data_IF_760113168931
#
_entry.id   IF_760113168931
#
_cell.length_a   1.000
_cell.length_b   1.000
_cell.length_c   1.000
_cell.angle_alpha   90.00
_cell.angle_beta   90.00
_cell.angle_gamma   90.00
#
_symmetry.space_group_name_H-M   'P 1'
#
loop_
_entity.id
_entity.type
_entity.pdbx_description
1 polymer ?
#
# COMPACT_ATOMS: atom_id res chain seq x y z
N UNK A 1 6.58 10.47 12.76
CA UNK A 1 6.19 10.63 11.99
C UNK A 1 7.61 11.05 10.83
N UNK A 2 8.42 11.13 11.06
CA UNK A 2 9.67 11.54 10.09
C UNK A 2 10.01 10.30 9.49
N UNK A 3 10.00 8.97 9.99
CA UNK A 3 10.47 8.27 8.90
C UNK A 3 9.47 7.47 7.99
N UNK A 4 8.52 7.77 7.69
CA UNK A 4 7.35 7.74 6.63
C UNK A 4 7.05 8.78 5.70
N UNK A 5 8.17 10.07 6.18
CA UNK A 5 8.03 11.29 5.38
C UNK A 5 9.55 11.21 4.71
N UNK A 6 10.13 10.41 4.95
CA UNK A 6 11.95 10.40 4.51
C UNK A 6 12.14 10.07 3.37
N UNK A 7 12.85 11.40 2.21
CA UNK A 7 12.84 10.80 1.13
C UNK A 7 14.35 10.95 0.55
N UNK A 8 15.12 11.14 0.86
CA UNK A 8 16.53 11.39 0.98
C UNK A 8 17.81 11.71 2.18
N UNK A 9 18.60 11.80 2.19
CA UNK A 9 19.40 12.61 2.98
C UNK A 9 20.24 13.32 2.05
N UNK A 10 20.23 14.93 2.89
CA UNK A 10 20.72 15.88 2.23
C UNK A 10 22.52 15.17 2.20
N UNK A 11 23.00 14.62 3.02
CA UNK A 11 24.44 14.24 3.17
C UNK A 11 24.85 13.71 1.19
N UNK A 12 25.78 14.83 0.62
CA UNK A 12 26.36 14.55 -0.32
C UNK A 12 27.65 13.58 -0.55
N UNK A 13 28.17 13.07 0.80
CA UNK A 13 29.06 11.74 0.60
C UNK A 13 28.52 10.53 1.06
N UNK A 14 26.74 10.77 0.99
CA UNK A 14 26.21 9.05 0.29
C UNK A 14 25.41 8.95 -0.76
N UNK A 15 26.56 8.58 -1.35
CA UNK A 15 26.01 8.45 -3.23
C UNK A 15 25.28 7.23 -3.53
N UNK A 16 24.64 6.57 -2.84
CA UNK A 16 24.15 5.07 -2.43
C UNK A 16 22.48 5.51 -2.81
N UNK A 17 22.01 6.48 -1.95
CA UNK A 17 20.76 6.64 -2.04
C UNK A 17 20.49 7.47 -3.30
N UNK A 18 21.07 8.02 -4.13
CA UNK A 18 20.96 9.25 -5.39
C UNK A 18 19.90 8.27 -6.47
N UNK A 19 18.61 8.23 -6.34
CA UNK A 19 17.73 7.95 -7.60
C UNK A 19 16.79 7.07 -6.85
N UNK A 20 16.36 6.53 -5.89
CA UNK A 20 15.36 5.47 -5.36
C UNK A 20 14.67 6.62 -4.53
N UNK A 21 14.11 7.52 -4.15
CA UNK A 21 13.83 8.67 -3.73
C UNK A 21 12.05 7.84 -3.29
N UNK A 22 11.91 7.73 -3.97
CA UNK A 22 9.86 7.69 -4.03
C UNK A 22 9.91 6.51 -3.87
N UNK A 23 9.94 5.35 -4.43
CA UNK A 23 10.29 3.48 -4.54
C UNK A 23 10.98 3.34 -3.22
N UNK A 24 11.89 3.55 -2.10
CA UNK A 24 12.59 3.54 -1.33
C UNK A 24 11.57 4.06 -0.25
N UNK A 25 10.97 5.49 -0.55
CA UNK A 25 10.08 5.21 0.93
C UNK A 25 8.93 4.28 0.98
N UNK A 26 8.27 4.15 -0.29
CA UNK A 26 6.93 3.21 -0.41
C UNK A 26 7.68 2.18 0.44
N UNK A 27 8.60 1.36 0.16
CA UNK A 27 9.07 0.45 0.94
C UNK A 27 9.20 0.67 2.64
N UNK A 28 9.75 1.38 2.56
CA UNK A 28 9.64 2.41 4.34
C UNK A 28 8.30 2.32 4.63
N UNK A 29 7.50 3.09 3.95
CA UNK A 29 5.60 2.95 4.22
C UNK A 29 4.82 1.74 4.31
N UNK A 30 5.48 0.59 3.62
CA UNK A 30 4.83 -0.69 3.36
C UNK A 30 5.86 -1.28 5.23
N UNK A 31 6.76 -1.70 5.28
CA UNK A 31 7.55 -1.59 6.27
C UNK A 31 6.86 -1.50 7.47
N UNK A 32 6.98 -0.42 7.84
CA UNK A 32 5.98 0.20 8.71
C UNK A 32 4.44 -0.15 9.19
N UNK A 33 3.77 -0.11 7.84
CA UNK A 33 2.08 -0.38 7.83
C UNK A 33 2.49 -2.16 8.32
N UNK A 34 3.43 -3.05 7.81
CA UNK A 34 3.58 -4.46 8.10
C UNK A 34 3.60 -3.91 9.32
N UNK A 35 3.82 -3.73 10.28
CA UNK A 35 4.82 -3.72 11.70
C UNK A 35 4.21 -2.95 12.82
N UNK A 36 2.79 -2.15 12.17
CA UNK A 36 1.48 -1.52 12.48
C UNK A 36 0.58 -3.07 12.98
N UNK A 37 0.83 -3.08 11.50
CA UNK A 37 -0.63 -4.21 11.72
C UNK A 37 -0.40 -5.47 12.61
N UNK A 38 0.76 -5.65 12.76
CA UNK A 38 1.60 -7.12 13.49
C UNK A 38 1.56 -6.55 15.26
N UNK A 39 1.68 -5.43 15.00
CA UNK A 39 0.74 -4.85 16.53
C UNK A 39 -0.25 -5.05 16.73
N UNK A 40 -1.01 -4.79 16.17
CA UNK A 40 -2.51 -4.11 16.14
C UNK A 40 -3.11 -5.22 16.25
N UNK A 41 -2.63 -6.71 15.68
CA UNK A 41 -3.05 -8.06 14.90
C UNK A 41 -2.78 -8.95 16.50
N UNK A 42 -2.98 -8.26 17.52
CA UNK A 42 -3.08 -9.13 19.01
C UNK A 42 -4.44 -9.03 19.35
N UNK A 43 -5.34 -10.06 19.96
CA UNK A 43 -6.36 -10.22 20.23
C UNK A 43 -6.87 -9.59 21.42
N UNK A 44 -6.01 -9.10 22.32
CA UNK A 44 -5.68 -7.87 23.30
C UNK A 44 -6.02 -6.68 23.03
N UNK A 45 -5.76 -6.26 21.88
CA UNK A 45 -5.80 -4.55 21.47
C UNK A 45 -6.30 -4.88 20.44
N UNK A 46 -7.53 -5.70 19.92
CA UNK A 46 -8.21 -5.28 19.05
C UNK A 46 -9.45 -4.04 19.55
N UNK A 47 -10.02 -4.24 20.99
CA UNK A 47 -11.23 -3.39 21.24
C UNK A 47 -10.51 -1.70 21.33
N UNK A 48 -9.36 -1.62 22.54
CA UNK A 48 -8.95 -0.37 22.57
C UNK A 48 -8.15 0.61 21.20
N UNK A 49 -8.26 -0.75 19.90
CA UNK A 49 -8.08 -0.08 18.60
C UNK A 49 -9.41 0.53 18.02
N UNK A 50 -10.47 -0.20 17.94
CA UNK A 50 -12.00 0.43 17.84
C UNK A 50 -12.15 1.77 17.74
N UNK A 51 -11.87 1.63 19.28
CA UNK A 51 -12.57 2.62 19.85
C UNK A 51 -11.35 4.06 19.49
N UNK A 52 -10.16 3.46 19.30
CA UNK A 52 -9.46 4.58 19.13
C UNK A 52 -9.71 4.76 17.23
N UNK A 53 -9.85 4.11 16.82
CA UNK A 53 -10.14 4.41 15.01
C UNK A 53 -11.29 5.09 15.13
N UNK A 54 -12.51 4.92 15.99
CA UNK A 54 -13.50 5.61 15.83
C UNK A 54 -13.75 7.16 16.43
N UNK A 55 -12.39 7.39 17.33
CA UNK A 55 -12.19 8.30 17.45
C UNK A 55 -11.84 9.60 16.98
N UNK A 56 -10.90 8.93 15.50
CA UNK A 56 -10.23 9.95 15.05
C UNK A 56 -10.24 9.88 14.08
N UNK A 57 -11.24 8.55 12.82
CA UNK A 57 -11.82 8.57 11.60
C UNK A 57 -13.37 8.72 11.74
N UNK A 58 -13.75 9.42 10.90
CA UNK A 58 -15.31 9.51 10.30
C UNK A 58 -15.61 8.28 9.72
N UNK A 59 -16.93 7.57 10.15
CA UNK A 59 -16.84 6.17 9.47
C UNK A 59 -18.41 6.02 10.00
N UNK A 60 -19.26 5.48 9.08
CA UNK A 60 -20.38 4.82 9.68
C UNK A 60 -20.34 3.29 10.27
N UNK A 61 -19.49 2.94 9.79
CA UNK A 61 -18.88 1.52 11.10
C UNK A 61 -19.12 2.17 12.26
N UNK A 62 -19.63 0.70 12.99
CA UNK A 62 -20.25 0.68 14.29
C UNK A 62 -18.83 0.05 14.96
N UNK A 63 -18.87 -0.04 16.26
CA UNK A 63 -17.55 -0.39 16.84
C UNK A 63 -18.05 -2.25 16.76
N UNK A 64 -19.20 -3.02 16.84
CA UNK A 64 -19.58 -4.42 16.30
C UNK A 64 -18.61 -4.47 15.18
N UNK A 65 -19.10 -4.01 14.00
CA UNK A 65 -18.45 -4.08 12.90
C UNK A 65 -17.07 -4.35 12.15
N UNK A 66 -16.59 -3.26 13.40
CA UNK A 66 -15.01 -3.20 13.53
C UNK A 66 -14.12 -4.29 14.30
N UNK A 67 -15.12 -4.52 15.32
CA UNK A 67 -14.32 -5.77 16.32
C UNK A 67 -14.67 -7.17 15.54
N UNK A 68 -15.61 -7.11 15.10
CA UNK A 68 -16.31 -8.49 13.42
C UNK A 68 -14.93 -8.42 12.29
N UNK A 69 -14.40 -7.38 11.88
CA UNK A 69 -13.46 -6.87 10.64
C UNK A 69 -12.21 -7.35 11.04
N UNK A 70 -11.66 -7.37 12.20
CA UNK A 70 -10.71 -7.04 12.76
C UNK A 70 -10.59 -9.17 13.56
N UNK A 71 -12.11 -9.38 13.94
CA UNK A 71 -11.59 -11.20 14.03
C UNK A 71 -11.85 -12.26 13.33
N UNK A 72 -12.40 -11.67 11.36
CA UNK A 72 -11.64 -11.96 10.10
C UNK A 72 -10.05 -11.68 10.02
N UNK A 73 -10.07 -10.54 10.09
CA UNK A 73 -8.35 -10.24 9.69
C UNK A 73 -7.65 -11.20 10.81
N UNK A 74 -7.60 -11.45 11.75
CA UNK A 74 -6.94 -12.46 12.33
C UNK A 74 -7.14 -13.47 12.26
N UNK A 75 -8.56 -14.00 11.86
CA UNK A 75 -8.67 -15.63 11.32
C UNK A 75 -7.81 -16.42 9.97
N UNK A 76 -7.34 -15.09 9.26
CA UNK A 76 -6.98 -14.95 7.81
C UNK A 76 -5.53 -15.75 7.86
N UNK A 77 -4.69 -15.87 8.95
CA UNK A 77 -3.40 -16.14 9.18
C UNK A 77 -2.41 -15.08 9.62
N UNK A 78 -3.01 -14.40 10.34
CA UNK A 78 -2.20 -13.20 10.48
C UNK A 78 -1.93 -12.00 10.04
N UNK A 79 -0.32 -11.47 9.80
CA UNK A 79 0.37 -10.49 9.16
C UNK A 79 0.75 -11.02 8.19
N UNK A 80 1.14 -12.15 7.96
CA UNK A 80 1.28 -12.92 6.70
C UNK A 80 0.29 -13.17 5.51
N UNK A 81 -1.01 -12.74 5.66
CA UNK A 81 -1.95 -12.98 5.11
C UNK A 81 -2.12 -11.56 4.34
N UNK A 82 -1.43 -10.50 4.80
CA UNK A 82 -1.13 -9.36 3.86
C UNK A 82 0.34 -8.75 3.31
N UNK A 83 -0.03 -9.00 1.82
CA UNK A 83 1.14 -8.57 0.77
C UNK A 83 1.07 -7.38 0.63
N UNK A 84 2.30 -6.97 0.17
CA UNK A 84 2.21 -5.40 -0.66
C UNK A 84 2.95 -5.77 -2.04
N UNK A 85 2.02 -5.09 -2.72
CA UNK A 85 3.05 -4.39 -3.69
C UNK A 85 3.43 -3.16 -4.59
N UNK A 86 3.31 -2.57 -5.37
CA UNK A 86 4.62 -1.20 -5.96
C UNK A 86 3.71 -2.06 -7.71
N UNK A 87 2.89 -1.11 -8.41
CA UNK A 87 2.69 -1.46 -9.41
C UNK A 87 3.92 -0.90 -10.54
N UNK A 88 3.93 -2.34 -11.12
CA UNK A 88 5.32 -1.91 -12.40
C UNK A 88 4.99 -0.51 -12.77
N UNK A 89 6.12 0.32 -13.20
CA UNK A 89 6.56 1.48 -14.16
C UNK A 89 7.64 1.83 -14.11
N UNK A 90 7.68 3.34 -14.29
CA UNK A 90 8.99 4.04 -14.72
C UNK A 90 8.75 5.19 -14.01
N UNK A 91 9.52 6.03 -13.09
CA UNK A 91 9.78 6.79 -12.85
C UNK A 91 10.35 8.17 -13.94
N UNK A 92 11.13 7.30 -14.73
CA UNK A 92 11.43 8.61 -15.60
C UNK A 92 10.57 9.37 -16.47
N UNK A 93 8.98 8.89 -16.73
CA UNK A 93 8.12 9.98 -17.43
C UNK A 93 7.79 11.52 -16.92
N UNK A 94 8.02 12.36 -18.31
CA UNK A 94 7.95 13.78 -18.23
C UNK A 94 6.56 14.13 -19.22
N UNK A 95 5.52 14.77 -18.44
CA UNK A 95 4.65 15.33 -19.29
C UNK A 95 4.32 16.66 -18.77
N UNK A 96 4.19 17.68 -19.79
CA UNK A 96 3.83 18.81 -19.70
C UNK A 96 4.91 19.68 -18.33
N UNK A 97 5.71 19.75 -18.28
CA UNK A 97 7.48 19.70 -17.66
C UNK A 97 7.02 19.33 -16.30
N UNK A 98 6.32 18.25 -15.52
CA UNK A 98 6.23 17.49 -14.79
C UNK A 98 6.74 16.08 -14.61
N UNK A 99 7.35 15.58 -13.95
CA UNK A 99 7.88 14.23 -13.10
C UNK A 99 5.83 13.38 -12.90
N UNK A 100 6.21 12.24 -14.09
CA UNK A 100 5.47 11.30 -13.88
C UNK A 100 5.80 9.70 -13.23
N UNK A 101 5.25 9.12 -12.45
CA UNK A 101 5.60 7.60 -12.72
C UNK A 101 4.58 6.71 -13.56
N UNK A 102 4.82 6.27 -14.38
CA UNK A 102 4.38 6.18 -16.09
C UNK A 102 4.56 4.17 -15.25
N UNK A 103 2.85 3.58 -15.92
CA UNK A 103 2.89 2.34 -15.49
C UNK A 103 3.05 1.49 -16.82
N UNK A 104 3.77 0.47 -16.63
CA UNK A 104 3.45 -0.63 -17.69
C UNK A 104 2.48 -1.59 -18.10
N UNK A 105 1.52 -1.08 -18.89
CA UNK A 105 -0.07 -1.57 -18.51
C UNK A 105 -0.01 -3.22 -19.15
N UNK A 106 0.77 -3.80 -19.17
CA UNK A 106 0.53 -5.13 -19.68
C UNK A 106 1.06 -6.11 -18.29
N UNK A 107 2.31 -5.46 -17.68
CA UNK A 107 2.45 -6.12 -16.08
C UNK A 107 1.58 -5.31 -15.28
N UNK A 108 0.67 -4.37 -15.41
CA UNK A 108 -0.13 -3.89 -14.51
C UNK A 108 -1.35 -4.92 -14.53
N UNK A 109 -1.67 -5.14 -15.86
CA UNK A 109 -3.04 -6.40 -16.25
C UNK A 109 -2.49 -7.61 -15.58
N UNK A 110 -0.98 -8.50 -15.84
CA UNK A 110 -1.05 -9.49 -15.18
C UNK A 110 -1.12 -9.58 -13.62
N UNK A 111 -0.51 -8.23 -12.87
CA UNK A 111 -0.73 -8.08 -11.34
C UNK A 111 -2.01 -8.20 -11.14
N UNK A 112 -3.03 -7.42 -11.77
CA UNK A 112 -4.19 -7.18 -11.33
C UNK A 112 -4.66 -8.66 -11.32
N UNK A 113 -5.10 -9.50 -12.20
CA UNK A 113 -5.06 -10.63 -12.75
C UNK A 113 -5.10 -11.66 -11.86
N UNK A 114 -4.00 -11.61 -10.93
CA UNK A 114 -3.34 -12.86 -9.99
C UNK A 114 -3.17 -12.23 -8.90
N UNK A 115 -3.55 -10.65 -8.46
CA UNK A 115 -3.94 -10.81 -7.18
C UNK A 115 -4.47 -9.76 -6.12
N UNK A 116 -5.69 -9.17 -7.56
CA UNK A 116 -6.68 -8.52 -7.01
C UNK A 116 -7.85 -8.99 -7.81
N UNK A 117 -7.70 -9.83 -8.51
CA UNK A 117 -9.13 -9.82 -9.69
C UNK A 117 -10.12 -10.89 -8.94
N UNK A 118 -11.15 -10.34 -8.41
CA UNK A 118 -12.10 -11.16 -7.62
C UNK A 118 -12.57 -12.33 -8.50
N UNK A 119 -12.45 -12.20 -9.44
CA UNK A 119 -13.61 -12.70 -10.41
C UNK A 119 -12.82 -14.07 -11.25
N UNK A 120 -13.62 -15.02 -11.68
CA UNK A 120 -13.27 -16.35 -12.44
C UNK A 120 -12.38 -15.79 -13.61
N UNK A 121 -13.37 -14.80 -14.63
CA UNK A 121 -12.31 -14.46 -15.96
C UNK A 121 -11.57 -12.97 -15.44
N UNK A 122 -10.61 -13.26 -16.48
CA UNK A 122 -9.31 -12.46 -16.72
C UNK A 122 -10.08 -10.88 -16.77
N UNK A 123 -9.46 -9.60 -15.73
CA UNK A 123 -9.71 -8.34 -16.58
C UNK A 123 -8.96 -7.99 -18.06
N UNK A 124 -9.57 -7.37 -19.38
CA UNK A 124 -9.04 -7.05 -20.29
C UNK A 124 -8.22 -5.55 -20.43
N UNK A 125 -7.40 -5.96 -21.41
CA UNK A 125 -6.60 -4.56 -21.42
C UNK A 125 -7.68 -3.37 -21.56
N UNK A 126 -8.80 -3.10 -22.23
CA UNK A 126 -10.04 -2.52 -22.43
C UNK A 126 -10.52 -1.96 -20.93
N UNK A 127 -10.38 -2.93 -20.60
CA UNK A 127 -11.46 -2.70 -18.94
C UNK A 127 -10.12 -1.96 -17.87
N UNK A 128 -8.65 -2.03 -18.34
CA UNK A 128 -7.51 -1.43 -17.40
C UNK A 128 -7.91 0.27 -17.17
N UNK A 129 -8.12 0.31 -18.37
CA UNK A 129 -8.43 2.16 -18.77
C UNK A 129 -6.88 3.18 -18.20
N UNK A 130 -6.23 2.25 -18.63
CA UNK A 130 -4.80 3.32 -17.91
C UNK A 130 -4.38 3.85 -19.35
N UNK A 131 -4.06 5.26 -18.81
CA UNK A 131 -3.83 6.66 -19.94
C UNK A 131 -1.93 6.21 -20.34
N UNK A 132 -2.17 5.83 -21.30
CA UNK A 132 -0.29 6.17 -21.87
C UNK A 132 -0.21 7.06 -22.47
N UNK A 133 0.58 8.52 -21.70
CA UNK A 133 0.95 9.26 -22.21
C UNK A 133 1.53 9.22 -24.13
#
# INVERSE_FOLDING_TARGET
MEVVRFRHNSDKDNPGYGGRQDIGRIGTQQAFLKTVAQKLMKLENVPAMAETFLKYVKTDLTLGNLVWLANQALSMGGTDAISFATLPGDGAGWYNGKSFYTLYPEQVLEMTNSMLNPYVADITADEQNILVP
#
